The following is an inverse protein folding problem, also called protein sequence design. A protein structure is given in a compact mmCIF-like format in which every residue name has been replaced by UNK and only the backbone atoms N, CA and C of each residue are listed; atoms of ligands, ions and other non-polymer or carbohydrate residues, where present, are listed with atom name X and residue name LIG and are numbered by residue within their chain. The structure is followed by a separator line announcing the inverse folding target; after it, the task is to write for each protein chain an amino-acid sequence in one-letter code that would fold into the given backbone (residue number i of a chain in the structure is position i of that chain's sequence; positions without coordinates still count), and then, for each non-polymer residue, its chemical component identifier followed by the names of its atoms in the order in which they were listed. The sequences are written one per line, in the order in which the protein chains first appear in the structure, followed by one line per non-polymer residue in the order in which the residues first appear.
data_IF_441057690679
#
_entry.id   IF_441057690679
#
_cell.length_a   1.000
_cell.length_b   1.000
_cell.length_c   1.000
_cell.angle_alpha   90.00
_cell.angle_beta   90.00
_cell.angle_gamma   90.00
#
_symmetry.space_group_name_H-M   'P 1'
#
loop_
_entity.id
_entity.type
_entity.pdbx_description
1 polymer ?
#
# COMPACT_ATOMS: atom_id res chain seq x y z
N UNK A 1 -61.81 -27.59 -55.88
CA UNK A 1 -61.46 -25.92 -55.18
C UNK A 1 -61.94 -26.13 -53.86
N UNK A 2 -62.60 -26.43 -52.95
CA UNK A 2 -62.80 -26.15 -51.69
C UNK A 2 -62.23 -26.54 -50.43
N UNK A 3 -61.73 -28.17 -50.60
CA UNK A 3 -61.24 -29.21 -49.66
C UNK A 3 -59.45 -28.59 -49.70
N UNK A 4 -59.26 -28.11 -50.74
CA UNK A 4 -57.54 -27.79 -50.77
C UNK A 4 -57.46 -26.46 -49.84
N UNK A 5 -58.52 -25.30 -49.82
CA UNK A 5 -58.39 -24.39 -49.66
C UNK A 5 -58.63 -24.26 -47.60
N UNK A 6 -59.29 -25.80 -47.54
CA UNK A 6 -59.47 -25.64 -45.67
C UNK A 6 -58.11 -26.12 -45.39
N UNK A 7 -57.92 -27.00 -45.81
CA UNK A 7 -56.37 -27.75 -45.55
C UNK A 7 -55.26 -26.26 -45.34
N UNK A 8 -55.12 -25.13 -46.53
CA UNK A 8 -54.35 -24.21 -46.37
C UNK A 8 -54.50 -23.17 -45.46
N UNK A 9 -55.95 -23.12 -45.00
CA UNK A 9 -56.23 -22.63 -43.61
C UNK A 9 -56.10 -23.01 -42.75
N UNK A 10 -56.18 -24.19 -42.48
CA UNK A 10 -55.39 -25.21 -41.07
C UNK A 10 -53.62 -24.85 -40.62
N UNK A 11 -53.15 -25.18 -41.76
CA UNK A 11 -51.80 -25.17 -42.38
C UNK A 11 -51.75 -23.33 -41.08
N UNK A 12 -52.34 -22.38 -42.09
CA UNK A 12 -51.84 -21.33 -41.71
C UNK A 12 -52.03 -21.22 -40.56
N UNK A 13 -53.16 -21.39 -39.62
CA UNK A 13 -53.95 -21.58 -38.37
C UNK A 13 -52.79 -21.87 -37.31
N UNK A 14 -52.30 -23.50 -37.54
CA UNK A 14 -51.37 -24.23 -36.74
C UNK A 14 -50.46 -23.50 -36.86
N UNK A 15 -49.48 -22.97 -38.08
CA UNK A 15 -48.45 -22.01 -38.20
C UNK A 15 -48.30 -20.66 -37.17
N UNK A 16 -49.13 -20.07 -37.30
CA UNK A 16 -49.69 -19.11 -36.24
C UNK A 16 -49.65 -18.87 -35.14
N UNK A 17 -50.45 -20.08 -34.39
CA UNK A 17 -50.53 -20.42 -33.18
C UNK A 17 -48.82 -21.11 -32.77
N UNK A 18 -48.08 -21.93 -33.25
CA UNK A 18 -46.60 -22.21 -32.82
C UNK A 18 -45.81 -20.99 -33.45
N UNK A 19 -45.74 -19.94 -33.97
CA UNK A 19 -45.37 -18.52 -33.92
C UNK A 19 -45.64 -17.81 -32.52
N UNK A 20 -47.00 -17.62 -31.99
CA UNK A 20 -47.22 -16.77 -30.56
C UNK A 20 -46.65 -17.51 -29.38
N UNK A 21 -47.04 -18.79 -29.51
CA UNK A 21 -46.22 -19.84 -28.59
C UNK A 21 -44.06 -19.62 -28.76
N UNK A 22 -44.09 -19.32 -29.81
CA UNK A 22 -42.23 -19.47 -29.64
C UNK A 22 -42.23 -17.83 -29.23
N UNK A 23 -42.90 -17.05 -29.47
CA UNK A 23 -42.79 -15.65 -29.48
C UNK A 23 -42.93 -14.93 -27.91
N UNK A 24 -43.98 -15.91 -27.40
CA UNK A 24 -44.34 -15.73 -25.38
C UNK A 24 -43.08 -16.46 -24.59
N UNK A 25 -42.17 -17.69 -25.37
CA UNK A 25 -42.01 -18.50 -24.55
C UNK A 25 -40.23 -17.46 -24.68
N UNK A 26 -39.81 -17.16 -25.64
CA UNK A 26 -38.99 -16.16 -25.79
C UNK A 26 -38.65 -14.96 -25.25
N UNK A 27 -39.93 -14.11 -25.13
CA UNK A 27 -40.51 -12.95 -24.25
C UNK A 27 -40.02 -13.44 -22.96
N UNK A 28 -40.82 -14.63 -22.06
CA UNK A 28 -40.75 -14.79 -21.13
C UNK A 28 -39.31 -15.24 -20.36
N UNK A 29 -37.95 -15.50 -21.39
CA UNK A 29 -36.83 -15.90 -20.85
C UNK A 29 -35.87 -14.93 -21.36
N UNK A 30 -36.63 -14.04 -22.09
CA UNK A 30 -35.50 -12.28 -22.17
C UNK A 30 -36.10 -11.64 -21.00
N UNK A 31 -37.21 -11.51 -20.46
CA UNK A 31 -37.55 -10.98 -19.52
C UNK A 31 -37.18 -11.29 -17.96
N UNK A 32 -36.91 -12.90 -18.04
CA UNK A 32 -36.04 -13.37 -16.89
C UNK A 32 -34.26 -13.21 -16.66
N UNK A 33 -33.60 -13.31 -17.51
CA UNK A 33 -32.99 -13.27 -18.04
C UNK A 33 -32.35 -10.93 -17.47
N UNK A 34 -33.17 -10.49 -18.03
CA UNK A 34 -33.17 -8.75 -17.58
C UNK A 34 -33.59 -8.63 -16.33
N UNK A 35 -34.27 -9.58 -15.95
CA UNK A 35 -34.90 -9.04 -14.16
C UNK A 35 -33.37 -10.05 -13.39
N UNK A 36 -32.67 -11.14 -13.65
CA UNK A 36 -31.34 -11.85 -13.54
C UNK A 36 -30.33 -10.48 -13.57
N UNK A 37 -30.19 -9.89 -14.93
CA UNK A 37 -28.71 -8.71 -15.21
C UNK A 37 -29.37 -7.52 -13.96
N UNK A 38 -30.22 -7.34 -14.24
CA UNK A 38 -30.93 -5.90 -13.29
C UNK A 38 -30.58 -6.46 -11.72
N UNK A 39 -30.50 -7.70 -11.14
CA UNK A 39 -30.21 -8.27 -9.59
C UNK A 39 -29.15 -8.47 -9.40
N UNK A 40 -28.42 -8.63 -10.52
CA UNK A 40 -27.06 -8.71 -10.59
C UNK A 40 -26.48 -7.72 -10.34
N UNK A 41 -26.70 -6.33 -11.18
CA UNK A 41 -26.30 -5.28 -11.12
C UNK A 41 -26.72 -4.24 -9.77
N UNK A 42 -27.72 -4.14 -9.41
CA UNK A 42 -27.49 -3.54 -8.09
C UNK A 42 -27.27 -4.87 -6.58
N UNK A 43 -26.82 -5.66 -7.22
CA UNK A 43 -26.02 -6.29 -6.15
C UNK A 43 -24.57 -6.15 -5.98
N UNK A 44 -24.13 -6.17 -7.45
CA UNK A 44 -23.08 -5.65 -7.76
C UNK A 44 -22.43 -3.93 -7.14
N UNK A 45 -23.68 -3.45 -7.03
CA UNK A 45 -23.48 -1.47 -6.44
C UNK A 45 -23.97 -1.75 -4.89
N UNK A 46 -24.77 -2.72 -4.46
CA UNK A 46 -24.75 -3.09 -3.39
C UNK A 46 -23.24 -3.15 -2.52
N UNK A 47 -22.17 -4.46 -2.97
CA UNK A 47 -20.86 -5.08 -3.07
C UNK A 47 -19.77 -3.60 -2.92
N UNK A 48 -20.35 -3.10 -4.31
CA UNK A 48 -19.69 -1.78 -4.31
C UNK A 48 -19.44 -0.57 -3.36
N UNK A 49 -20.74 -0.63 -2.82
CA UNK A 49 -21.53 0.31 -1.68
C UNK A 49 -20.18 -0.13 -0.49
N UNK A 50 -20.66 -1.04 -0.19
CA UNK A 50 -19.98 -2.27 1.15
C UNK A 50 -18.31 -2.18 1.21
N UNK A 51 -17.94 -3.01 0.22
CA UNK A 51 -16.57 -2.36 -0.41
C UNK A 51 -15.84 -1.56 -0.11
N UNK A 52 -16.63 -0.02 -0.39
CA UNK A 52 -16.28 1.48 -0.06
C UNK A 52 -16.47 2.26 1.49
N UNK A 53 -16.97 1.48 1.88
CA UNK A 53 -17.70 1.40 3.20
C UNK A 53 -16.22 0.79 3.87
N UNK A 54 -16.70 -0.81 3.54
CA UNK A 54 -15.11 -1.12 4.44
C UNK A 54 -13.74 -0.38 4.54
N UNK A 55 -13.61 0.13 3.34
CA UNK A 55 -12.18 0.12 2.94
C UNK A 55 -12.12 1.94 3.68
N UNK A 56 -12.79 2.08 4.25
CA UNK A 56 -12.87 3.92 4.57
C UNK A 56 -13.13 3.60 5.97
N UNK A 57 -13.58 2.43 6.72
CA UNK A 57 -13.73 2.59 7.97
C UNK A 57 -12.16 1.95 8.66
N UNK A 58 -11.68 0.81 7.42
CA UNK A 58 -10.09 0.13 7.55
C UNK A 58 -9.09 1.53 7.34
N UNK A 59 -9.12 2.03 6.77
CA UNK A 59 -8.12 3.51 7.03
C UNK A 59 -8.28 4.81 7.94
N UNK A 60 -9.96 4.40 8.66
CA UNK A 60 -9.78 5.16 9.64
C UNK A 60 -9.25 4.22 11.04
N UNK A 61 -9.78 3.34 11.19
CA UNK A 61 -9.27 2.38 12.02
C UNK A 61 -7.43 2.33 11.93
N UNK A 62 -6.81 2.35 10.99
CA UNK A 62 -5.60 2.02 11.06
C UNK A 62 -5.30 3.78 11.34
N UNK A 63 -5.30 4.79 11.24
CA UNK A 63 -5.14 5.95 11.59
C UNK A 63 -5.54 5.77 12.93
N UNK A 64 -6.15 5.67 13.82
CA UNK A 64 -6.74 5.50 15.12
C UNK A 64 -4.89 4.45 15.60
N UNK A 65 -5.23 3.42 15.21
CA UNK A 65 -4.22 2.39 15.88
C UNK A 65 -2.98 3.37 15.19
N UNK A 66 -2.61 3.87 14.40
CA UNK A 66 -1.00 4.99 13.91
C UNK A 66 -0.94 5.79 15.20
N UNK A 67 -2.41 6.96 15.54
CA UNK A 67 -1.92 8.00 16.16
C UNK A 67 -2.09 7.08 18.09
N UNK A 68 -2.65 6.11 18.24
CA UNK A 68 -2.74 5.43 19.31
C UNK A 68 -1.32 5.13 19.63
N UNK A 69 -0.97 4.21 18.37
CA UNK A 69 1.23 3.42 18.63
C UNK A 69 1.91 5.03 18.85
N UNK A 70 1.58 6.02 17.80
CA UNK A 70 2.47 7.57 18.23
C UNK A 70 2.17 8.35 19.78
N UNK A 71 1.11 8.02 19.90
CA UNK A 71 0.63 8.50 21.36
C UNK A 71 1.58 7.70 22.66
N UNK A 72 1.36 6.45 22.43
CA UNK A 72 1.98 5.55 23.42
C UNK A 72 3.36 5.78 23.44
N UNK A 73 4.39 5.67 21.94
CA UNK A 73 5.62 5.63 21.96
C UNK A 73 6.11 7.26 22.59
N UNK A 74 5.40 8.58 22.42
CA UNK A 74 5.61 9.36 22.97
C UNK A 74 5.54 10.10 24.20
N UNK A 75 4.35 9.32 24.82
CA UNK A 75 4.15 9.28 26.37
C UNK A 75 5.06 8.97 27.20
N UNK A 76 5.72 10.33 28.38
CA UNK A 76 6.65 10.04 29.10
C UNK A 76 8.23 10.27 28.11
N UNK A 77 8.72 10.35 27.08
CA UNK A 77 9.65 11.19 26.46
C UNK A 77 10.01 12.60 26.85
N UNK A 78 11.21 12.70 26.81
CA UNK A 78 11.74 14.07 26.29
C UNK A 78 12.35 14.55 25.41
N UNK A 79 11.62 15.98 25.10
CA UNK A 79 11.76 16.85 23.95
C UNK A 79 12.73 16.06 22.74
N UNK A 80 14.00 15.84 23.47
CA UNK A 80 15.00 15.55 22.22
C UNK A 80 14.78 13.66 22.06
N UNK A 81 13.90 13.12 22.93
CA UNK A 81 13.74 11.92 22.41
C UNK A 81 12.71 11.82 21.17
N UNK A 82 11.23 12.80 21.17
CA UNK A 82 10.36 12.99 20.41
C UNK A 82 11.71 13.56 19.12
N UNK A 83 12.09 14.24 19.16
CA UNK A 83 12.78 14.97 18.18
C UNK A 83 13.51 13.53 17.34
N UNK A 84 14.29 13.03 18.38
CA UNK A 84 15.06 11.85 17.78
C UNK A 84 14.30 10.38 17.11
N UNK A 85 13.38 10.49 17.47
CA UNK A 85 12.39 9.41 16.81
C UNK A 85 11.32 10.03 15.82
N UNK A 86 11.20 11.18 15.57
CA UNK A 86 10.64 12.30 14.50
C UNK A 86 11.22 11.82 13.55
N UNK A 87 12.64 12.77 13.86
CA UNK A 87 13.86 12.66 12.50
C UNK A 87 14.25 11.27 12.40
N UNK A 88 14.27 10.05 13.10
CA UNK A 88 14.23 9.03 12.70
C UNK A 88 13.53 8.72 11.60
N UNK A 89 12.41 8.12 12.28
CA UNK A 89 11.36 7.85 11.20
C UNK A 89 10.71 8.18 10.10
N UNK A 90 11.34 9.59 9.93
CA UNK A 90 10.95 10.34 8.35
C UNK A 90 12.67 10.02 7.46
N UNK A 91 13.60 9.72 8.08
CA UNK A 91 14.55 9.18 7.47
C UNK A 91 14.57 7.91 6.85
N UNK A 92 13.87 6.71 7.95
CA UNK A 92 14.09 5.40 7.93
C UNK A 92 12.75 5.51 6.32
N UNK A 93 11.74 6.04 6.52
CA UNK A 93 10.68 6.04 5.70
C UNK A 93 11.16 6.23 4.11
N UNK A 94 11.73 7.83 4.47
CA UNK A 94 12.18 8.04 3.26
C UNK A 94 13.34 7.15 2.66
N UNK A 95 14.34 6.78 3.11
CA UNK A 95 14.97 5.91 2.23
C UNK A 95 14.98 4.47 2.12
N UNK A 96 13.77 3.83 3.08
CA UNK A 96 13.31 2.28 2.23
C UNK A 96 12.38 2.45 1.39
N UNK A 97 11.23 3.75 1.71
CA UNK A 97 10.36 3.46 0.64
C UNK A 97 10.75 4.62 -0.73
N UNK A 98 10.12 3.69 -1.85
CA UNK A 98 11.03 4.64 -3.09
C UNK A 98 10.81 3.48 -4.22
N UNK A 99 11.13 4.51 -5.39
CA UNK A 99 10.62 3.54 -6.60
C UNK A 99 11.89 4.29 -7.63
N UNK A 100 12.71 4.10 -8.48
CA UNK A 100 13.56 3.93 -9.83
C UNK A 100 13.51 6.01 -9.70
N UNK A 101 12.60 5.85 -10.14
CA UNK A 101 12.15 7.54 -9.92
C UNK A 101 12.49 8.75 -9.33
N UNK A 102 12.03 8.37 -8.15
CA UNK A 102 12.12 9.14 -7.43
C UNK A 102 13.56 9.41 -6.28
N UNK A 103 14.62 9.04 -6.84
CA UNK A 103 15.68 9.22 -6.39
C UNK A 103 16.26 10.90 -5.96
N UNK A 104 16.16 11.88 -7.00
CA UNK A 104 16.13 12.97 -6.92
C UNK A 104 15.25 13.36 -5.32
N UNK A 105 13.69 13.06 -5.20
CA UNK A 105 13.18 13.61 -4.55
C UNK A 105 13.74 13.02 -2.80
N UNK A 106 14.16 12.04 -2.79
CA UNK A 106 14.49 11.21 -1.77
C UNK A 106 15.83 11.96 -1.01
N UNK A 107 16.82 12.34 -2.18
CA UNK A 107 17.54 13.27 -1.93
C UNK A 107 17.25 14.94 -1.24
N UNK A 108 16.35 15.37 -1.80
CA UNK A 108 16.04 16.60 -1.72
C UNK A 108 15.20 16.25 0.27
N UNK A 109 14.44 15.47 0.28
CA UNK A 109 13.24 14.88 1.50
C UNK A 109 14.34 14.76 2.66
N UNK A 110 15.32 14.13 2.48
CA UNK A 110 16.30 13.88 3.91
C UNK A 110 17.08 15.01 3.92
N UNK A 111 17.35 15.83 3.60
CA UNK A 111 17.94 17.14 3.60
C UNK A 111 17.61 17.55 4.99
N UNK A 112 18.49 17.99 5.82
CA UNK A 112 18.36 18.86 7.01
C UNK A 112 17.63 17.74 7.95
N UNK A 113 17.55 16.45 7.72
CA UNK A 113 17.45 15.38 8.84
C UNK A 113 18.33 14.89 8.89
N UNK A 114 19.70 15.08 8.07
CA UNK A 114 20.29 14.06 8.36
C UNK A 114 22.27 15.59 8.17
N UNK A 115 23.06 15.43 9.14
CA UNK A 115 24.30 15.98 8.84
C UNK A 115 25.03 15.80 7.20
N UNK A 116 25.26 16.83 7.35
CA UNK A 116 26.18 17.17 5.72
C UNK A 116 27.22 15.61 5.75
N UNK A 117 28.01 15.07 6.53
CA UNK A 117 28.76 14.17 6.54
C UNK A 117 27.96 12.71 6.23
N UNK A 118 27.00 12.95 7.09
CA UNK A 118 26.25 11.85 6.66
C UNK A 118 25.41 11.09 5.35
N UNK A 119 25.19 12.62 4.57
CA UNK A 119 24.67 12.94 3.23
C UNK A 119 25.49 12.92 2.26
N UNK A 120 26.24 13.16 2.41
CA UNK A 120 27.54 13.23 1.41
C UNK A 120 28.27 11.64 1.33
N UNK A 121 28.10 10.29 2.25
CA UNK A 121 28.14 9.54 2.30
C UNK A 121 26.75 8.75 1.27
N UNK A 122 25.87 8.89 1.62
CA UNK A 122 24.90 8.19 1.09
C UNK A 122 24.54 9.05 -0.23
N UNK A 123 24.78 10.10 -0.36
CA UNK A 123 24.62 10.88 -2.00
C UNK A 123 26.22 11.68 -2.25
N UNK A 124 27.13 11.25 -2.93
CA UNK A 124 28.10 11.50 -2.75
C UNK A 124 28.17 12.28 -4.21
N UNK A 125 29.06 13.58 -4.67
CA UNK A 125 28.78 14.53 -5.15
C UNK A 125 29.05 14.39 -6.58
N UNK A 126 29.50 13.00 -6.93
CA UNK A 126 30.26 12.86 -8.30
C UNK A 126 29.75 11.34 -9.08
N UNK A 127 29.01 11.22 -8.37
CA UNK A 127 28.31 9.85 -8.94
C UNK A 127 27.13 9.85 -9.58
N UNK A 128 26.34 9.79 -10.88
CA UNK A 128 25.54 9.71 -11.69
C UNK A 128 24.49 8.61 -11.27
N UNK A 129 24.01 8.52 -9.92
CA UNK A 129 23.21 7.56 -9.68
C UNK A 129 22.11 8.25 -10.22
N UNK A 130 21.08 8.20 -11.31
CA UNK A 130 19.90 8.76 -11.57
C UNK A 130 18.72 7.77 -11.24
N UNK A 131 18.82 5.99 -11.50
CA UNK A 131 17.52 5.59 -10.77
C UNK A 131 18.09 4.83 -10.18
N UNK A 132 17.23 4.07 -8.99
CA UNK A 132 17.75 3.13 -8.45
C UNK A 132 18.37 1.86 -8.67
N UNK A 133 18.87 1.84 -10.27
CA UNK A 133 18.42 0.73 -10.45
C UNK A 133 17.59 -0.33 -10.67
N UNK A 134 16.61 0.32 -11.14
CA UNK A 134 15.31 -0.36 -11.02
C UNK A 134 14.74 -0.95 -9.89
N UNK A 135 15.50 -0.60 -8.96
CA UNK A 135 14.82 -0.92 -7.66
C UNK A 135 13.60 -0.24 -7.22
N UNK A 136 12.72 -1.46 -6.85
CA UNK A 136 11.49 -0.39 -5.93
C UNK A 136 11.81 -1.19 -4.23
N UNK A 137 11.26 -0.24 -3.44
CA UNK A 137 11.43 -0.54 -2.40
C UNK A 137 10.09 -0.16 -1.32
N UNK A 138 9.68 -0.53 -0.56
CA UNK A 138 8.51 -0.32 0.58
C UNK A 138 8.67 -0.18 1.99
N UNK A 139 8.44 0.67 2.77
CA UNK A 139 9.00 0.51 4.28
C UNK A 139 7.55 -0.63 4.52
N UNK A 140 7.57 -1.84 5.39
CA UNK A 140 6.50 -2.25 5.94
C UNK A 140 6.40 -2.08 7.09
N UNK A 141 7.55 -2.01 8.49
CA UNK A 141 7.91 -1.56 9.72
C UNK A 141 9.22 -0.82 10.15
N UNK A 142 9.17 0.12 10.88
CA UNK A 142 10.33 0.53 11.17
C UNK A 142 10.32 0.84 13.18
N UNK A 143 10.95 -0.22 13.62
CA UNK A 143 10.95 0.17 14.99
C UNK A 143 11.71 0.73 15.84
N UNK A 144 11.96 1.85 16.68
CA UNK A 144 13.14 2.83 17.19
C UNK A 144 13.27 2.41 18.62
N UNK A 145 14.13 1.91 19.05
CA UNK A 145 14.72 1.29 20.29
C UNK A 145 15.37 3.29 20.84
N UNK A 146 14.97 4.06 21.66
CA UNK A 146 15.94 4.93 22.00
C UNK A 146 17.09 4.70 23.21
N UNK A 147 18.01 4.98 22.76
CA UNK A 147 19.13 4.67 24.47
C UNK A 147 19.15 5.86 24.93
N UNK A 148 19.62 6.01 26.39
CA UNK A 148 19.87 7.31 27.09
C UNK A 148 20.62 8.54 26.33
N UNK A 149 20.37 9.46 26.77
CA UNK A 149 21.08 10.84 26.33
C UNK A 149 22.49 10.89 26.95
N UNK A 150 23.81 10.92 25.65
CA UNK A 150 25.19 11.39 26.62
C UNK A 150 25.38 13.02 26.16
N UNK A 151 25.36 13.84 27.11
CA UNK A 151 25.79 15.03 26.94
C UNK A 151 24.79 15.73 25.57
N UNK A 152 25.19 16.28 24.30
CA UNK A 152 24.75 16.38 23.31
C UNK A 152 24.03 15.36 22.03
N UNK A 153 24.44 13.90 22.90
CA UNK A 153 24.52 12.94 21.62
C UNK A 153 23.91 12.09 22.38
N UNK A 154 22.41 11.31 21.32
CA UNK A 154 21.57 10.33 21.14
C UNK A 154 22.10 8.83 20.86
N UNK A 155 21.50 8.30 21.28
CA UNK A 155 21.94 7.01 20.42
C UNK A 155 20.87 5.85 19.98
N UNK A 156 20.15 5.34 19.40
CA UNK A 156 18.89 4.44 19.22
C UNK A 156 19.25 3.08 18.33
N UNK A 157 18.45 2.41 18.16
CA UNK A 157 18.40 1.06 17.40
C UNK A 157 17.15 0.97 17.10
N UNK A 158 17.52 0.68 15.32
CA UNK A 158 16.22 0.32 14.28
C UNK A 158 16.51 -0.55 13.87
N UNK A 159 14.88 -1.39 14.16
CA UNK A 159 15.06 -2.76 13.51
C UNK A 159 13.70 -2.45 12.54
N UNK A 160 14.19 -2.62 11.00
CA UNK A 160 13.68 -1.87 10.09
C UNK A 160 12.87 -3.43 9.38
N UNK A 161 11.97 -3.29 8.52
CA UNK A 161 11.45 -4.17 7.60
C UNK A 161 10.88 -3.86 6.61
N UNK A 162 11.66 -4.35 5.37
CA UNK A 162 11.25 -3.50 4.23
C UNK A 162 10.90 -4.84 2.81
N UNK A 163 10.15 -4.75 2.40
CA UNK A 163 10.69 -5.33 1.00
C UNK A 163 10.93 -4.84 -0.54
N UNK A 164 11.68 -5.11 -1.23
CA UNK A 164 12.00 -4.86 -2.32
C UNK A 164 12.02 -5.90 -3.18
N UNK A 165 11.71 -5.16 -4.40
CA UNK A 165 11.96 -5.67 -6.14
C UNK A 165 13.01 -5.05 -7.09
N UNK A 166 13.24 -5.61 -7.89
CA UNK A 166 14.35 -5.16 -8.90
C UNK A 166 13.55 -5.28 -10.75
N UNK A 167 12.91 -4.67 -11.27
CA UNK A 167 12.03 -4.72 -12.19
C UNK A 167 10.85 -5.51 -11.91
N UNK A 168 10.65 -6.59 -12.77
CA UNK A 168 9.14 -7.73 -12.79
C UNK A 168 9.27 -8.71 -11.63
N UNK A 169 10.65 -8.70 -10.84
CA UNK A 169 10.93 -10.00 -10.10
C UNK A 169 9.60 -9.70 -8.76
N UNK A 170 9.72 -10.81 -8.53
CA UNK A 170 8.99 -10.75 -7.15
C UNK A 170 9.91 -10.58 -5.75
N UNK A 171 8.78 -9.72 -5.12
CA UNK A 171 9.17 -8.83 -3.75
C UNK A 171 10.14 -9.64 -2.56
N UNK A 172 11.02 -9.10 -2.35
CA UNK A 172 11.78 -9.96 -1.44
C UNK A 172 11.36 -9.50 -0.02
N UNK A 173 11.44 -9.68 0.64
CA UNK A 173 11.55 -9.51 2.24
C UNK A 173 12.34 -9.54 3.49
N UNK A 174 13.07 -8.38 3.73
CA UNK A 174 14.03 -8.60 4.90
C UNK A 174 14.20 -7.70 5.98
N UNK A 175 14.79 -7.91 6.99
CA UNK A 175 14.83 -7.15 8.62
C UNK A 175 16.21 -6.62 8.55
N UNK A 176 16.37 -5.53 9.10
CA UNK A 176 17.98 -5.04 8.83
C UNK A 176 17.72 -4.24 10.26
N UNK A 177 19.25 -4.42 11.22
CA UNK A 177 19.32 -3.60 12.21
C UNK A 177 20.05 -2.95 12.48
N UNK A 178 19.89 -1.27 12.51
CA UNK A 178 20.81 -0.26 11.90
C UNK A 178 20.75 0.68 14.01
N UNK A 179 22.29 1.24 14.02
CA UNK A 179 22.31 1.82 14.66
C UNK A 179 22.62 3.73 14.62
N UNK A 180 21.78 4.64 15.37
CA UNK A 180 21.21 5.39 14.96
C UNK A 180 21.78 6.32 16.19
N UNK A 181 23.04 7.63 15.56
CA UNK A 181 23.57 8.47 16.03
C UNK A 181 22.88 10.01 15.61
N UNK A 182 22.28 10.61 16.87
CA UNK A 182 21.61 11.59 17.13
C UNK A 182 22.30 12.65 17.59
N UNK A 183 22.60 14.09 16.93
CA UNK A 183 23.19 15.45 17.66
C UNK A 183 21.44 16.20 18.19
N UNK A 184 21.34 16.15 19.22
CA UNK A 184 20.39 17.21 19.79
C UNK A 184 20.47 18.43 19.70
N UNK A 185 21.78 19.07 19.70
CA UNK A 185 21.59 20.70 19.42
C UNK A 185 21.50 21.46 18.16
N UNK A 186 21.70 20.15 16.93
CA UNK A 186 21.32 20.45 15.30
C UNK A 186 20.07 19.59 15.11
N UNK A 187 19.47 18.73 15.94
CA UNK A 187 18.28 18.10 15.93
C UNK A 187 18.67 16.84 14.80
N UNK A 188 19.96 16.82 14.60
CA UNK A 188 20.12 15.64 13.44
C UNK A 188 20.58 14.38 13.49
N UNK A 189 20.39 13.04 12.95
CA UNK A 189 21.23 12.20 12.59
C UNK A 189 23.22 12.53 12.09
N UNK A 190 23.67 12.24 12.62
CA UNK A 190 24.89 11.91 12.61
C UNK A 190 25.54 10.90 12.16
N UNK A 191 25.44 9.84 12.33
CA UNK A 191 25.59 8.18 11.73
C UNK A 191 24.15 7.41 11.71
N UNK A 192 24.48 6.66 10.78
CA UNK A 192 23.86 5.10 10.75
C UNK A 192 24.52 3.70 10.15
N UNK A 193 24.46 3.13 11.25
CA UNK A 193 25.59 1.82 10.86
C UNK A 193 25.00 0.77 10.77
N UNK A 194 24.94 -0.03 9.47
CA UNK A 194 24.03 -1.38 9.60
C UNK A 194 24.82 -2.18 10.44
N UNK A 195 23.80 -3.33 11.47
CA UNK A 195 24.56 -3.83 12.48
C UNK A 195 24.41 -5.66 11.96
N UNK A 196 24.17 -5.62 10.44
CA UNK A 196 23.73 -7.23 9.77
C UNK A 196 22.36 -7.72 9.81
N UNK A 197 21.94 -8.44 8.97
CA UNK A 197 20.81 -8.68 8.45
C UNK A 197 20.72 -10.27 8.34
N UNK A 198 20.47 -10.93 10.18
CA UNK A 198 19.91 -11.93 10.62
C UNK A 198 19.01 -12.19 11.40
N UNK A 199 17.89 -12.48 11.54
CA UNK A 199 16.89 -12.48 11.93
C UNK A 199 15.61 -13.63 11.86
N UNK A 200 15.56 -14.63 13.25
CA UNK A 200 13.99 -15.58 12.74
C UNK A 200 13.94 -15.93 14.27
N UNK A 201 12.60 -15.97 15.12
CA UNK A 201 11.52 -16.62 14.84
C UNK A 201 10.18 -15.32 15.22
N UNK A 202 9.52 -14.70 14.14
CA UNK A 202 8.87 -13.79 14.12
C UNK A 202 9.06 -12.20 14.04
N UNK A 203 10.48 -12.12 13.83
CA UNK A 203 10.90 -10.53 13.64
C UNK A 203 10.12 -9.54 13.86
N UNK A 204 9.67 -8.70 14.75
CA UNK A 204 9.00 -9.39 15.81
C UNK A 204 7.89 -8.59 16.12
N UNK A 205 7.18 -9.19 16.58
CA UNK A 205 5.51 -9.00 16.93
C UNK A 205 5.07 -7.18 17.15
#
# INVERSE_FOLDING_TARGET
MKRGLIVIISVIGVALLVSLYGNIYQHSKISKANNTISQVKKDKQKVSKKLATANRENDVLNSQVDNFKTYQNNKDKSQSELNFNNVANKFLTTMFTFEPDTYSNRKDSIKGLISTDLYNQYFPKNTNYGDANSVTSKLDNATIYTQAKQGNSMKGLAVVSFESKSGDNDWKKETDLYQLTFDTSTNQLTAVQNLGSSFKASDVK
#
